data_IF_229188065819
#
_entry.id   IF_229188065819
#
_cell.length_a   1.000
_cell.length_b   1.000
_cell.length_c   1.000
_cell.angle_alpha   90.00
_cell.angle_beta   90.00
_cell.angle_gamma   90.00
#
_symmetry.space_group_name_H-M   'P 1'
#
loop_
_entity.id
_entity.type
_entity.pdbx_description
1 polymer ?
#
# COMPACT_ATOMS: atom_id res chain seq x y z
N UNK A 1 9.46 11.65 -27.90
CA UNK A 1 10.13 12.47 -27.82
C UNK A 1 9.55 13.52 -26.29
N UNK A 2 10.38 13.57 -25.27
CA UNK A 2 10.09 14.49 -24.13
C UNK A 2 9.78 16.07 -24.99
N UNK A 3 8.80 16.36 -24.52
CA UNK A 3 8.50 17.66 -24.85
C UNK A 3 7.72 18.33 -23.53
N UNK A 4 7.51 19.81 -23.81
CA UNK A 4 6.85 20.52 -22.42
C UNK A 4 5.79 19.99 -22.14
N UNK A 5 4.65 19.95 -22.88
CA UNK A 5 3.34 19.23 -23.06
C UNK A 5 3.43 17.89 -22.04
N UNK A 6 4.07 17.02 -22.94
CA UNK A 6 4.11 15.66 -21.78
C UNK A 6 4.45 15.86 -20.13
N UNK A 7 5.81 16.63 -20.18
CA UNK A 7 6.27 16.98 -18.58
C UNK A 7 5.53 17.34 -18.01
N UNK A 8 4.37 18.34 -17.78
CA UNK A 8 2.97 18.97 -17.31
C UNK A 8 1.81 17.41 -17.38
N UNK A 9 2.28 16.92 -18.69
CA UNK A 9 0.85 15.74 -18.10
C UNK A 9 1.58 14.79 -17.17
N UNK A 10 2.75 14.46 -16.64
CA UNK A 10 3.30 13.66 -15.68
C UNK A 10 2.94 14.72 -14.19
N UNK A 11 2.68 15.75 -14.48
CA UNK A 11 2.56 16.70 -13.10
C UNK A 11 1.06 16.34 -12.91
N UNK A 12 0.18 16.46 -14.08
CA UNK A 12 -1.27 16.23 -14.10
C UNK A 12 -1.81 14.92 -13.24
N UNK A 13 -1.14 13.96 -14.08
CA UNK A 13 -1.19 12.52 -13.63
C UNK A 13 -0.91 12.18 -11.83
N UNK A 14 0.49 12.82 -11.63
CA UNK A 14 0.49 13.07 -10.29
C UNK A 14 -0.81 13.67 -9.36
N UNK A 15 -1.30 15.05 -9.81
CA UNK A 15 -1.87 15.44 -9.57
C UNK A 15 -3.44 14.54 -9.31
N UNK A 16 -3.69 14.34 -10.34
CA UNK A 16 -5.04 13.10 -10.19
C UNK A 16 -4.82 11.73 -9.11
N UNK A 17 -3.55 11.17 -8.95
CA UNK A 17 -2.88 10.71 -8.02
C UNK A 17 -2.78 10.92 -6.07
N UNK A 18 -2.69 12.49 -6.64
CA UNK A 18 -2.95 13.00 -4.95
C UNK A 18 -4.39 13.12 -4.76
N UNK A 19 -5.33 13.23 -5.91
CA UNK A 19 -6.78 13.44 -5.54
C UNK A 19 -7.56 11.91 -5.25
N UNK A 20 -6.94 11.16 -6.07
CA UNK A 20 -7.30 9.68 -5.73
C UNK A 20 -6.65 9.73 -4.09
N UNK A 21 -5.75 9.77 -4.02
CA UNK A 21 -5.27 9.53 -2.21
C UNK A 21 -6.24 9.71 -1.34
N UNK A 22 -6.65 11.78 -1.50
CA UNK A 22 -7.85 12.12 -0.88
C UNK A 22 -8.60 11.78 -0.47
N UNK A 23 -9.18 11.20 -1.57
CA UNK A 23 -10.80 10.59 -1.68
C UNK A 23 -10.39 9.16 -0.85
N UNK A 24 -9.47 8.45 -0.67
CA UNK A 24 -9.50 7.04 0.19
C UNK A 24 -8.85 7.20 1.08
N UNK A 25 -8.15 8.37 1.89
CA UNK A 25 -8.39 8.65 2.92
C UNK A 25 -9.41 9.16 3.37
N UNK A 26 -10.61 9.86 3.38
CA UNK A 26 -12.13 10.35 3.14
C UNK A 26 -12.36 9.19 3.66
N UNK A 27 -12.33 8.82 2.63
CA UNK A 27 -13.05 7.05 2.34
C UNK A 27 -13.18 6.01 3.87
N UNK A 28 -11.90 5.63 4.29
CA UNK A 28 -11.45 5.07 5.08
C UNK A 28 -11.78 5.63 6.33
N UNK A 29 -11.87 7.63 6.56
CA UNK A 29 -12.41 8.23 8.29
C UNK A 29 -13.74 7.53 7.92
N UNK A 30 -14.97 7.92 6.94
CA UNK A 30 -15.51 7.82 6.80
C UNK A 30 -16.82 6.30 7.12
N UNK A 31 -15.89 5.74 6.22
CA UNK A 31 -16.69 3.98 6.11
C UNK A 31 -16.02 3.27 7.28
N UNK A 32 -14.77 3.52 7.71
CA UNK A 32 -13.92 2.45 8.31
C UNK A 32 -13.62 3.31 9.52
N UNK A 33 -13.94 4.20 10.00
CA UNK A 33 -13.66 4.96 11.28
C UNK A 33 -12.07 4.67 11.72
N UNK A 34 -11.41 4.86 10.78
CA UNK A 34 -9.45 5.01 10.61
C UNK A 34 -9.12 3.43 11.19
N UNK A 35 -9.99 2.38 11.07
CA UNK A 35 -9.51 1.02 10.71
C UNK A 35 -8.59 0.90 9.71
N UNK A 36 -7.47 1.55 9.75
CA UNK A 36 -6.63 1.77 8.10
C UNK A 36 -6.42 0.38 8.27
N UNK A 37 -5.71 -0.65 8.65
CA UNK A 37 -5.59 -2.05 8.46
C UNK A 37 -6.77 -2.81 7.56
N UNK A 38 -8.14 -2.99 8.43
CA UNK A 38 -9.45 -3.38 7.58
C UNK A 38 -9.51 -2.57 6.03
N UNK A 39 -9.32 -1.54 5.96
CA UNK A 39 -9.72 -0.50 4.95
C UNK A 39 -8.50 -1.16 3.89
N UNK A 40 -7.02 -1.29 4.16
CA UNK A 40 -6.20 -1.49 3.34
C UNK A 40 -6.34 -3.08 2.60
N UNK A 41 -6.85 -3.84 3.62
CA UNK A 41 -7.14 -5.50 3.77
C UNK A 41 -8.04 -5.54 2.07
N UNK A 42 -9.36 -4.51 2.22
CA UNK A 42 -10.53 -4.38 1.61
C UNK A 42 -10.23 -3.80 0.33
N UNK A 43 -10.10 -2.86 0.42
CA UNK A 43 -9.78 -1.83 -1.18
C UNK A 43 -8.75 -1.95 -1.27
N UNK A 44 -7.31 -1.75 -1.27
CA UNK A 44 -6.20 -1.58 -1.35
C UNK A 44 -5.33 -3.04 -1.75
N UNK A 45 -6.32 -4.25 -1.80
CA UNK A 45 -5.56 -5.47 -1.70
C UNK A 45 -4.74 -6.05 -3.46
N UNK A 46 -5.62 -4.82 -3.88
CA UNK A 46 -4.98 -4.73 -5.23
C UNK A 46 -3.27 -4.08 -5.24
N UNK A 47 -3.24 -3.32 -4.43
CA UNK A 47 -1.45 -2.36 -4.82
C UNK A 47 -0.62 -3.84 -3.87
N UNK A 48 0.58 -3.68 -5.07
CA UNK A 48 1.68 -4.56 -4.60
C UNK A 48 2.26 -4.16 -3.03
N UNK A 49 2.19 -5.55 -2.36
CA UNK A 49 2.53 -5.31 -0.82
C UNK A 49 1.81 -4.74 0.27
N UNK A 50 0.43 -4.09 -0.19
CA UNK A 50 -0.86 -3.59 0.42
C UNK A 50 -1.05 -4.51 1.38
N UNK A 51 -1.44 -5.45 1.12
CA UNK A 51 -1.99 -7.06 1.55
C UNK A 51 -0.24 -7.70 2.06
N UNK A 52 -0.15 -7.78 3.34
CA UNK A 52 0.73 -8.86 3.75
C UNK A 52 0.44 -9.88 4.21
N UNK A 53 0.91 -11.05 3.66
CA UNK A 53 0.79 -12.75 4.31
C UNK A 53 1.86 -12.66 4.75
N UNK A 54 1.95 -13.57 5.77
CA UNK A 54 2.89 -14.17 6.53
C UNK A 54 3.97 -15.04 5.80
N UNK A 55 4.80 -15.65 5.56
CA UNK A 55 5.81 -16.83 4.63
C UNK A 55 5.50 -18.18 5.16
N UNK A 56 5.08 -18.25 4.09
CA UNK A 56 5.19 -19.95 4.25
C UNK A 56 5.85 -21.20 3.67
N UNK A 57 5.95 -21.85 4.63
CA UNK A 57 7.33 -23.21 4.17
C UNK A 57 6.22 -24.59 3.62
N UNK A 58 6.96 -25.53 3.12
CA UNK A 58 6.62 -26.90 2.93
C UNK A 58 7.36 -27.67 4.02
N UNK A 59 6.35 -29.06 4.16
CA UNK A 59 7.07 -30.38 4.94
C UNK A 59 7.68 -30.64 3.58
N UNK A 60 9.04 -31.15 4.50
CA UNK A 60 10.13 -31.76 3.69
C UNK A 60 10.68 -32.76 4.53
N UNK A 61 9.92 -32.97 5.47
CA UNK A 61 10.51 -34.15 5.82
C UNK A 61 9.23 -34.98 7.02
N UNK A 62 9.45 -36.33 6.54
CA UNK A 62 8.06 -36.93 7.51
C UNK A 62 8.57 -38.37 8.57
N UNK A 63 7.97 -38.69 9.58
CA UNK A 63 8.15 -39.69 9.87
C UNK A 63 8.00 -40.85 10.01
N UNK A 64 7.15 -40.83 8.71
CA UNK A 64 6.22 -42.15 8.14
C UNK A 64 5.67 -42.34 6.54
N UNK A 65 5.68 -43.32 6.23
CA UNK A 65 4.87 -43.63 4.83
C UNK A 65 3.87 -44.71 5.38
N UNK A 66 2.69 -44.36 4.59
CA UNK A 66 1.87 -45.45 4.38
C UNK A 66 0.71 -45.47 3.47
N UNK A 67 -0.14 -46.83 3.22
CA UNK A 67 -0.69 -46.59 2.18
C UNK A 67 -1.98 -46.99 2.58
N UNK A 68 -2.72 -46.17 2.20
CA UNK A 68 -3.99 -46.53 2.98
C UNK A 68 -5.21 -46.81 1.61
N UNK A 69 -6.16 -47.97 2.38
CA UNK A 69 -7.04 -48.16 1.51
C UNK A 69 -8.25 -47.40 1.80
N UNK A 70 -8.74 -46.42 0.74
CA UNK A 70 -9.63 -45.35 1.27
C UNK A 70 -11.03 -46.10 0.31
N UNK A 71 -12.42 -46.37 0.74
CA UNK A 71 -13.41 -46.25 0.60
C UNK A 71 -14.44 -45.00 0.65
N UNK A 72 -14.35 -44.06 -0.54
CA UNK A 72 -14.58 -43.28 -0.76
C UNK A 72 -16.27 -43.30 -1.11
N UNK A 73 -17.11 -43.45 0.08
CA UNK A 73 -18.89 -43.58 0.00
C UNK A 73 -19.25 -44.89 -0.64
N UNK A 74 -20.74 -45.20 -0.56
CA UNK A 74 -21.16 -46.22 -1.94
C UNK A 74 -20.44 -46.35 -2.97
N UNK A 75 -20.79 -45.79 -4.07
CA UNK A 75 -20.20 -45.39 -4.84
C UNK A 75 -19.26 -45.03 -5.96
N UNK A 76 -18.05 -45.39 -5.30
CA UNK A 76 -16.95 -45.12 -5.74
C UNK A 76 -16.00 -46.38 -5.90
N UNK A 77 -15.22 -46.56 -6.57
CA UNK A 77 -14.20 -47.56 -6.38
C UNK A 77 -13.31 -47.52 -5.24
N UNK A 78 -12.49 -48.46 -4.64
CA UNK A 78 -11.42 -47.96 -3.33
C UNK A 78 -10.04 -47.53 -4.02
N UNK A 79 -9.74 -46.24 -3.59
CA UNK A 79 -8.73 -46.00 -3.89
C UNK A 79 -7.43 -46.05 -3.05
N UNK A 80 -6.32 -46.39 -3.54
CA UNK A 80 -5.23 -46.62 -2.88
C UNK A 80 -4.50 -45.10 -2.60
N UNK A 81 -4.56 -44.80 -1.28
CA UNK A 81 -3.72 -43.41 -1.13
C UNK A 81 -2.26 -44.25 -0.39
N UNK A 82 -1.18 -43.35 -1.00
CA UNK A 82 0.07 -42.90 -0.28
C UNK A 82 0.39 -41.86 0.44
N UNK A 83 0.52 -41.52 1.55
CA UNK A 83 0.40 -40.86 2.09
C UNK A 83 2.14 -40.81 2.82
N UNK A 84 2.55 -39.67 2.82
CA UNK A 84 3.80 -39.26 4.01
C UNK A 84 3.40 -38.16 4.94
N UNK A 85 3.87 -38.80 6.38
CA UNK A 85 3.29 -37.66 7.24
C UNK A 85 4.22 -37.27 8.48
N UNK A 86 4.10 -36.67 8.93
CA UNK A 86 4.93 -36.38 10.18
C UNK A 86 4.22 -35.98 11.67
N UNK A 87 4.45 -36.75 12.52
CA UNK A 87 4.05 -36.08 13.95
C UNK A 87 3.97 -35.10 14.36
N UNK A 88 3.15 -34.29 15.00
CA UNK A 88 3.04 -33.34 15.78
C UNK A 88 3.21 -33.45 17.26
N UNK A 89 3.55 -32.06 17.58
CA UNK A 89 4.36 -32.23 19.22
C UNK A 89 3.04 -31.17 20.05
N UNK A 90 3.02 -31.12 21.13
CA UNK A 90 2.26 -30.44 21.89
C UNK A 90 3.37 -29.31 22.30
N UNK A 91 3.90 -29.75 22.40
CA UNK A 91 5.54 -28.90 23.00
C UNK A 91 6.51 -29.45 22.54
N UNK A 92 7.71 -28.50 22.77
CA UNK A 92 8.74 -29.48 22.19
C UNK A 92 9.59 -30.76 22.72
N UNK A 93 9.63 -31.78 21.88
CA UNK A 93 9.81 -33.31 22.43
C UNK A 93 8.53 -34.41 23.11
N UNK A 94 7.53 -33.46 23.24
CA UNK A 94 5.91 -34.29 23.69
C UNK A 94 5.32 -34.25 22.06
N UNK A 95 5.17 -35.91 21.78
CA UNK A 95 4.02 -35.76 20.98
C UNK A 95 2.27 -35.01 21.37
N UNK A 96 1.58 -35.08 20.14
CA UNK A 96 0.63 -34.75 20.76
C UNK A 96 -0.49 -35.45 20.62
N UNK A 97 -1.55 -35.97 21.48
CA UNK A 97 -2.50 -36.79 22.00
C UNK A 97 -3.55 -36.16 22.63
N UNK A 98 -4.48 -35.69 21.55
CA UNK A 98 -5.59 -35.64 21.84
C UNK A 98 -6.48 -36.23 22.85
N UNK A 99 -7.68 -35.73 23.42
CA UNK A 99 -8.21 -36.66 24.79
C UNK A 99 -8.07 -38.17 24.80
N UNK A 100 -6.78 -38.32 25.31
CA UNK A 100 -6.04 -40.03 25.71
C UNK A 100 -6.44 -40.97 24.42
N UNK A 101 -5.99 -40.58 23.03
CA UNK A 101 -6.41 -40.96 21.74
C UNK A 101 -4.53 -41.72 21.68
N UNK A 102 -5.06 -43.19 21.22
CA UNK A 102 -3.60 -43.83 21.45
C UNK A 102 -2.66 -43.21 20.17
N UNK A 103 -3.36 -42.71 19.12
CA UNK A 103 -2.96 -42.39 18.35
C UNK A 103 -1.98 -40.44 18.11
N UNK A 104 -0.86 -40.34 18.43
CA UNK A 104 -0.47 -39.09 18.03
C UNK A 104 -0.91 -38.48 16.47
N UNK A 105 -1.34 -36.75 17.06
CA UNK A 105 -1.49 -36.07 15.53
C UNK A 105 -0.60 -36.04 14.67
N UNK A 106 -1.02 -36.02 13.21
CA UNK A 106 0.20 -35.91 12.21
C UNK A 106 -0.74 -35.19 11.37
N UNK A 107 0.50 -34.08 10.44
CA UNK A 107 -0.18 -33.34 9.34
C UNK A 107 0.97 -34.49 7.81
N UNK A 108 0.65 -34.34 6.82
CA UNK A 108 0.66 -34.92 5.74
C UNK A 108 1.37 -34.03 4.71
N UNK A 109 2.44 -34.27 4.17
CA UNK A 109 3.39 -33.81 2.66
C UNK A 109 2.35 -33.53 2.05
N UNK A 110 2.10 -32.31 1.74
CA UNK A 110 1.64 -32.20 -0.42
C UNK A 110 1.66 -31.00 -0.65
N UNK A 111 1.79 -30.88 -1.58
CA UNK A 111 1.95 -30.00 -2.69
C UNK A 111 0.57 -28.47 -2.82
N UNK A 112 -0.46 -28.74 -2.11
CA UNK A 112 -1.79 -27.63 -2.31
C UNK A 112 -1.08 -26.51 -1.66
N UNK A 113 -1.73 -25.65 -1.99
CA UNK A 113 -1.18 -24.03 -1.46
C UNK A 113 -1.83 -24.42 0.36
N UNK A 114 -2.79 -24.78 0.57
CA UNK A 114 -3.29 -24.94 1.83
C UNK A 114 -2.64 -26.43 2.83
N UNK A 115 -1.65 -26.72 2.48
CA UNK A 115 -0.51 -27.63 2.91
C UNK A 115 0.68 -27.22 3.36
N UNK A 116 0.94 -25.73 3.20
CA UNK A 116 1.95 -24.68 3.19
C UNK A 116 1.81 -24.26 4.55
N UNK A 117 2.84 -24.41 5.85
CA UNK A 117 3.08 -24.06 6.99
C UNK A 117 3.67 -22.53 7.46
N UNK A 118 2.89 -21.85 8.10
CA UNK A 118 3.18 -21.15 8.46
C UNK A 118 3.54 -20.84 9.86
N UNK A 119 4.50 -20.55 10.44
CA UNK A 119 5.27 -20.06 11.00
C UNK A 119 4.57 -18.95 12.46
N UNK A 120 4.25 -19.72 13.65
CA UNK A 120 3.67 -18.70 14.39
C UNK A 120 4.70 -17.95 15.46
N UNK A 121 5.87 -18.96 15.68
CA UNK A 121 7.05 -18.53 16.72
C UNK A 121 7.71 -19.75 16.39
N UNK A 122 8.98 -19.57 16.64
CA UNK A 122 10.44 -20.14 16.23
C UNK A 122 11.16 -19.78 17.54
N UNK A 123 11.54 -21.28 18.29
CA UNK A 123 12.21 -21.59 19.66
C UNK A 123 13.02 -22.65 19.82
N UNK A 124 14.54 -22.58 19.85
CA UNK A 124 15.27 -23.58 20.22
C UNK A 124 15.16 -24.67 19.37
N UNK A 125 15.12 -24.46 18.29
CA UNK A 125 15.32 -25.75 16.96
C UNK A 125 13.72 -25.98 16.41
N UNK A 126 13.05 -25.59 17.16
CA UNK A 126 11.54 -25.68 16.71
C UNK A 126 10.45 -24.64 16.49
N UNK A 127 9.20 -25.15 15.56
CA UNK A 127 8.72 -24.21 15.30
C UNK A 127 6.97 -24.46 15.62
N UNK A 128 6.01 -23.49 16.45
CA UNK A 128 4.67 -23.63 16.67
C UNK A 128 3.89 -22.91 15.27
N UNK A 129 3.45 -23.81 15.03
CA UNK A 129 2.26 -23.50 14.32
C UNK A 129 1.00 -23.94 13.81
N UNK A 130 0.29 -23.27 13.15
CA UNK A 130 -1.59 -23.61 12.89
C UNK A 130 -1.97 -24.57 11.49
N UNK A 131 -2.20 -25.69 11.42
CA UNK A 131 -2.85 -26.24 10.71
C UNK A 131 -3.66 -27.40 10.91
N UNK A 132 -4.67 -27.96 9.88
CA UNK A 132 -5.33 -29.15 9.96
C UNK A 132 -4.58 -30.43 10.14
N UNK A 133 -5.12 -30.97 11.28
CA UNK A 133 -4.22 -32.19 12.00
C UNK A 133 -5.19 -33.14 11.23
N UNK A 134 -4.60 -34.57 11.34
CA UNK A 134 -4.84 -35.73 11.09
C UNK A 134 -4.61 -36.50 12.37
N UNK A 135 -5.66 -37.91 12.79
CA UNK A 135 -5.16 -39.06 13.50
C UNK A 135 -5.72 -39.99 12.67
N UNK A 136 -5.10 -41.13 13.06
CA UNK A 136 -5.55 -42.52 12.42
C UNK A 136 -7.00 -43.22 13.30
N UNK A 137 -8.21 -43.48 12.23
CA UNK A 137 -8.95 -44.03 12.80
C UNK A 137 -8.76 -45.33 13.52
N UNK A 138 -8.12 -46.12 13.45
CA UNK A 138 -7.42 -47.50 13.67
C UNK A 138 -5.94 -47.70 14.24
N UNK A 139 -5.51 -48.80 14.89
CA UNK A 139 -4.58 -49.23 15.47
C UNK A 139 -3.72 -49.52 14.66
N UNK A 140 -4.40 -50.29 13.71
CA UNK A 140 -3.51 -50.75 12.39
C UNK A 140 -3.27 -50.14 11.07
N UNK A 141 -4.50 -48.71 11.20
CA UNK A 141 -3.33 -47.21 10.71
C UNK A 141 -4.38 -47.45 8.99
N UNK A 142 -5.41 -48.32 9.30
CA UNK A 142 -5.87 -48.46 7.97
C UNK A 142 -7.20 -47.08 7.07
N UNK A 143 -6.93 -46.23 8.10
CA UNK A 143 -7.60 -45.07 7.52
C UNK A 143 -7.06 -43.39 8.36
N UNK A 144 -7.13 -42.39 7.83
CA UNK A 144 -7.04 -41.54 8.92
C UNK A 144 -8.64 -40.09 8.44
N UNK A 145 -8.57 -39.53 9.42
CA UNK A 145 -9.70 -38.26 9.76
C UNK A 145 -8.90 -36.98 9.67
N UNK A 146 -9.53 -36.01 9.26
CA UNK A 146 -8.95 -34.78 9.85
C UNK A 146 -9.48 -34.49 11.33
N UNK A 147 -9.02 -34.07 11.64
CA UNK A 147 -9.07 -33.32 12.96
C UNK A 147 -9.79 -31.97 12.87
N UNK A 148 -10.60 -31.61 13.51
CA UNK A 148 -11.21 -30.33 13.84
C UNK A 148 -10.37 -29.22 14.50
N UNK A 149 -9.74 -28.32 13.73
CA UNK A 149 -9.25 -27.16 14.66
C UNK A 149 -9.86 -26.37 15.49
N UNK A 150 -11.30 -26.39 14.76
CA UNK A 150 -12.22 -25.26 15.80
C UNK A 150 -12.59 -25.95 16.91
N UNK A 151 -12.22 -27.54 17.09
CA UNK A 151 -12.35 -27.78 18.45
C UNK A 151 -11.46 -27.02 19.68
N UNK A 152 -12.34 -26.48 21.17
CA UNK A 152 -11.58 -25.46 21.43
C UNK A 152 -10.08 -26.84 22.57
N UNK A 153 -9.99 -27.47 22.46
CA UNK A 153 -9.21 -28.38 22.76
C UNK A 153 -8.10 -28.57 21.86
N UNK A 154 -8.07 -28.53 20.70
CA UNK A 154 -6.92 -28.75 20.08
C UNK A 154 -6.23 -27.11 19.89
N UNK A 155 -4.83 -27.62 20.18
CA UNK A 155 -4.10 -26.13 20.09
C UNK A 155 -2.74 -25.76 18.84
N UNK A 156 -2.23 -24.96 19.13
CA UNK A 156 -1.19 -25.02 17.92
C UNK A 156 -0.27 -25.86 18.24
N UNK A 157 0.51 -26.31 17.55
CA UNK A 157 1.37 -27.43 17.86
C UNK A 157 2.91 -27.11 17.11
N UNK A 158 3.74 -28.08 17.50
CA UNK A 158 4.94 -27.92 16.90
C UNK A 158 5.77 -29.25 16.08
N UNK A 159 6.69 -28.79 15.18
CA UNK A 159 7.66 -29.31 14.37
C UNK A 159 9.17 -29.02 15.01
N UNK A 160 10.51 -30.30 14.78
CA UNK A 160 11.25 -29.57 14.25
C UNK A 160 11.63 -28.70 13.31
N UNK A 161 12.21 -27.54 13.57
CA UNK A 161 12.70 -26.45 12.11
C UNK A 161 13.29 -27.54 10.77
N UNK A 162 13.47 -28.59 11.17
CA UNK A 162 14.29 -29.40 9.72
C UNK A 162 13.46 -30.00 9.11
N UNK A 163 12.04 -29.63 9.56
CA UNK A 163 11.21 -30.66 9.16
C UNK A 163 10.69 -29.57 7.98
N UNK A 164 10.91 -28.48 8.01
CA UNK A 164 10.09 -27.44 6.77
C UNK A 164 11.34 -26.95 6.12
N UNK A 165 11.05 -26.38 4.93
CA UNK A 165 12.20 -25.81 3.92
C UNK A 165 12.58 -24.55 4.58
N UNK A 166 12.20 -24.14 5.26
CA UNK A 166 12.51 -22.81 6.30
C UNK A 166 13.87 -22.76 6.78
N UNK A 167 14.70 -21.57 6.60
CA UNK A 167 16.47 -21.46 7.09
C UNK A 167 16.10 -21.68 8.88
N UNK A 168 17.12 -21.88 9.07
CA UNK A 168 17.09 -22.67 10.61
C UNK A 168 17.01 -21.46 11.50
N UNK A 169 17.51 -20.21 11.53
CA UNK A 169 17.28 -19.07 12.12
C UNK A 169 15.88 -18.34 11.96
N UNK A 170 15.18 -18.94 10.78
CA UNK A 170 14.41 -17.63 10.17
C UNK A 170 12.76 -17.86 11.59
N UNK A 171 12.46 -16.68 11.79
CA UNK A 171 11.40 -16.54 12.48
C UNK A 171 10.57 -15.54 12.19
N UNK A 172 9.29 -15.33 12.55
CA UNK A 172 7.98 -14.75 12.40
C UNK A 172 8.36 -13.09 12.01
N UNK A 173 9.15 -12.80 13.21
CA UNK A 173 9.39 -11.30 13.24
C UNK A 173 11.48 -10.98 12.63
N UNK A 174 11.95 -12.03 11.68
CA UNK A 174 13.21 -12.36 11.18
C UNK A 174 13.34 -10.91 10.22
N UNK A 175 14.32 -10.22 10.87
CA UNK A 175 14.74 -8.91 10.34
C UNK A 175 15.91 -8.43 8.82
N UNK A 176 15.56 -7.38 8.39
CA UNK A 176 17.19 -6.85 7.60
C UNK A 176 18.19 -6.96 8.15
N UNK A 177 18.24 -6.77 9.88
CA UNK A 177 19.97 -6.99 10.31
C UNK A 177 20.51 -8.36 10.46
N UNK A 178 18.92 -9.29 10.51
CA UNK A 178 20.15 -10.28 11.02
C UNK A 178 19.94 -11.39 9.44
N UNK A 179 18.92 -10.60 8.55
CA UNK A 179 19.27 -11.44 6.82
C UNK A 179 20.69 -11.12 6.43
N UNK A 180 21.29 -10.12 6.80
CA UNK A 180 22.86 -9.19 6.78
C UNK A 180 23.71 -10.02 7.38
N UNK A 181 23.62 -10.84 8.38
CA UNK A 181 24.83 -10.90 9.43
C UNK A 181 24.37 -12.45 9.43
N UNK A 182 23.21 -13.26 9.28
CA UNK A 182 22.84 -14.78 9.52
C UNK A 182 22.18 -15.42 8.48
N UNK A 183 22.82 -15.08 7.25
CA UNK A 183 22.67 -15.91 5.84
C UNK A 183 23.60 -16.92 5.28
N UNK A 184 24.82 -17.01 5.96
CA UNK A 184 25.62 -17.66 5.18
C UNK A 184 25.15 -18.91 4.60
N UNK A 185 24.65 -19.80 5.58
CA UNK A 185 24.43 -20.97 5.28
C UNK A 185 22.93 -21.46 4.57
N UNK A 186 22.27 -20.08 4.36
CA UNK A 186 21.28 -20.41 3.46
C UNK A 186 21.52 -20.79 1.85
N UNK A 187 20.27 -21.54 1.32
CA UNK A 187 20.45 -21.73 -0.19
C UNK A 187 19.93 -20.40 -1.01
N UNK A 188 20.80 -20.54 -2.20
CA UNK A 188 20.16 -19.04 -2.94
C UNK A 188 18.82 -18.68 -2.58
N UNK A 189 18.20 -19.80 -3.01
CA UNK A 189 16.35 -20.06 -3.08
C UNK A 189 15.67 -19.71 -1.50
N UNK A 190 16.19 -19.85 -0.45
CA UNK A 190 16.17 -19.84 0.88
C UNK A 190 16.05 -18.23 1.22
N UNK A 191 17.36 -17.49 0.96
CA UNK A 191 17.83 -16.46 0.83
C UNK A 191 16.85 -15.22 -0.20
N UNK A 192 16.56 -15.73 -1.73
CA UNK A 192 15.29 -15.10 -2.37
C UNK A 192 13.99 -15.21 -2.01
N UNK A 193 13.75 -16.20 -1.61
CA UNK A 193 12.41 -16.28 -0.71
C UNK A 193 12.26 -14.98 0.25
N UNK A 194 13.03 -15.29 1.47
CA UNK A 194 12.80 -14.31 2.32
C UNK A 194 13.20 -13.10 2.58
N UNK A 195 14.30 -12.46 1.75
CA UNK A 195 14.51 -11.23 1.36
C UNK A 195 13.12 -10.48 0.22
N UNK A 196 12.52 -11.22 -0.55
CA UNK A 196 10.94 -10.81 -1.17
C UNK A 196 10.04 -10.81 -0.07
N UNK A 197 10.32 -11.39 1.53
CA UNK A 197 9.04 -11.16 1.76
C UNK A 197 9.50 -10.65 3.00
N UNK A 198 10.57 -9.83 3.29
CA UNK A 198 10.83 -8.79 4.22
C UNK A 198 10.57 -7.38 3.55
N UNK A 199 10.66 -7.33 1.67
CA UNK A 199 10.54 -6.26 1.17
C UNK A 199 8.81 -6.34 1.13
N UNK A 200 8.13 -7.40 1.48
CA UNK A 200 6.80 -7.40 1.30
C UNK A 200 6.32 -6.49 2.58
N UNK A 201 6.96 -7.00 3.59
CA UNK A 201 6.55 -6.39 4.86
C UNK A 201 6.84 -4.71 4.86
N UNK A 202 8.09 -4.69 4.01
CA UNK A 202 8.06 -3.51 4.06
C UNK A 202 7.35 -2.54 3.43
N UNK A 203 6.64 -3.08 2.55
CA UNK A 203 5.62 -1.93 1.46
C UNK A 203 4.29 -2.43 2.16
N UNK A 204 4.49 -3.19 3.33
CA UNK A 204 2.88 -2.98 3.59
C UNK A 204 2.93 -2.53 5.09
N UNK A 205 4.00 -2.37 6.00
CA UNK A 205 4.47 -1.31 6.62
C UNK A 205 4.20 0.34 6.35
N UNK A 206 4.64 0.65 4.90
CA UNK A 206 4.75 2.09 4.36
C UNK A 206 3.08 2.07 4.11
N UNK A 207 2.51 1.32 3.48
CA UNK A 207 0.94 1.58 3.26
C UNK A 207 0.49 1.52 4.31
N UNK A 208 0.70 0.97 5.60
CA UNK A 208 -0.20 1.27 6.85
C UNK A 208 0.30 2.28 7.24
N UNK A 209 1.71 2.84 7.59
CA UNK A 209 1.91 4.07 8.18
C UNK A 209 1.44 5.41 6.96
N UNK A 210 1.53 5.03 5.62
CA UNK A 210 0.90 6.19 4.89
C UNK A 210 -0.58 6.48 5.22
N UNK A 211 -1.23 5.55 4.93
CA UNK A 211 -2.78 5.79 5.47
C UNK A 211 -3.11 5.81 6.96
N UNK A 212 -2.22 5.47 8.02
CA UNK A 212 -2.70 6.22 8.81
C UNK A 212 -1.94 7.43 9.45
N UNK A 213 -0.96 8.26 8.41
CA UNK A 213 -0.82 9.68 8.54
C UNK A 213 -1.36 10.58 7.43
N UNK A 214 -1.96 10.06 6.69
CA UNK A 214 -2.61 10.46 5.38
C UNK A 214 -1.92 11.74 5.08
N UNK A 215 -0.78 12.00 4.99
CA UNK A 215 -0.02 12.45 4.51
C UNK A 215 1.14 12.95 3.13
N UNK A 216 -0.61 13.46 2.33
CA UNK A 216 0.39 13.66 1.37
C UNK A 216 1.72 13.83 0.05
N UNK A 217 2.57 15.00 1.51
CA UNK A 217 3.72 15.37 0.81
C UNK A 217 4.70 13.94 0.65
N UNK A 218 4.12 12.84 1.04
CA UNK A 218 5.05 11.77 0.85
C UNK A 218 5.18 11.12 -0.46
N UNK A 219 3.73 11.37 -1.01
CA UNK A 219 3.58 10.82 -2.62
C UNK A 219 4.65 12.18 -3.42
N UNK A 220 5.94 11.04 -3.98
CA UNK A 220 7.09 12.31 -4.43
C UNK A 220 6.66 12.67 -5.66
N UNK A 221 6.78 14.28 -6.40
CA UNK A 221 6.22 14.22 -7.36
C UNK A 221 7.58 13.56 -8.48
N UNK A 222 6.59 13.40 -9.98
CA UNK A 222 7.29 12.72 -11.30
C UNK A 222 8.58 13.53 -11.63
N UNK A 223 9.63 12.61 -11.31
CA UNK A 223 11.12 13.48 -12.37
C UNK A 223 10.36 14.23 -13.75
N UNK A 224 11.52 15.30 -13.91
CA UNK A 224 10.91 16.19 -15.24
C UNK A 224 12.41 16.08 -16.05
N UNK A 225 12.18 16.44 -16.76
CA UNK A 225 13.22 16.78 -17.94
C UNK A 225 13.25 18.31 -17.99
N UNK A 226 14.48 19.18 -17.76
CA UNK A 226 14.41 20.32 -18.48
C UNK A 226 15.32 20.66 -18.74
N UNK A 227 15.74 20.08 -20.63
CA UNK A 227 16.45 20.28 -21.22
C UNK A 227 15.10 20.17 -21.90
N UNK A 228 14.03 19.65 -22.20
CA UNK A 228 12.85 19.89 -22.94
C UNK A 228 11.76 20.39 -22.60
N UNK A 229 11.36 21.02 -21.78
CA UNK A 229 10.86 21.97 -20.93
C UNK A 229 10.42 23.06 -20.28
N UNK A 230 9.92 24.34 -20.76
CA UNK A 230 9.85 25.64 -20.28
C UNK A 230 9.15 25.48 -18.49
N UNK A 231 8.63 24.02 -18.46
CA UNK A 231 7.70 24.06 -16.96
C UNK A 231 8.78 23.18 -16.29
N UNK A 232 9.74 22.73 -16.84
CA UNK A 232 10.58 21.74 -15.81
C UNK A 232 11.41 22.57 -15.39
N UNK A 233 11.79 23.51 -16.75
CA UNK A 233 13.06 24.59 -15.98
C UNK A 233 12.45 25.41 -15.13
N UNK A 234 11.11 26.27 -14.64
CA UNK A 234 10.59 27.05 -14.14
C UNK A 234 10.52 26.43 -12.55
N UNK A 235 9.87 24.27 -12.60
CA UNK A 235 10.25 24.26 -11.33
C UNK A 235 11.35 24.51 -10.86
N UNK A 236 12.53 23.87 -11.39
CA UNK A 236 13.91 24.09 -10.78
C UNK A 236 14.28 25.34 -10.38
N UNK A 237 14.22 26.29 -11.81
CA UNK A 237 14.59 27.71 -11.26
C UNK A 237 14.15 28.50 -10.01
N UNK A 238 12.89 28.18 -9.60
CA UNK A 238 12.24 28.64 -8.30
C UNK A 238 11.87 27.33 -7.33
N UNK A 239 12.58 26.24 -7.35
CA UNK A 239 13.41 25.25 -6.36
C UNK A 239 11.45 25.33 -5.72
N UNK A 240 10.61 24.57 -6.86
CA UNK A 240 9.46 24.27 -6.14
C UNK A 240 9.13 22.85 -5.60
N UNK A 241 8.99 22.79 -4.24
CA UNK A 241 8.64 21.29 -3.55
C UNK A 241 7.37 20.57 -3.77
N UNK A 242 7.28 19.83 -3.04
CA UNK A 242 5.99 19.03 -3.25
C UNK A 242 4.74 19.91 -3.36
N UNK A 243 4.45 20.78 -1.83
CA UNK A 243 2.94 21.94 -1.43
C UNK A 243 3.25 22.87 -2.82
N UNK A 244 4.55 23.56 -3.73
CA UNK A 244 4.22 24.29 -4.41
C UNK A 244 4.14 23.75 -5.92
N UNK A 245 4.62 22.40 -6.12
CA UNK A 245 3.99 21.58 -7.16
C UNK A 245 2.63 21.14 -7.31
N UNK A 246 2.37 21.23 -6.12
CA UNK A 246 0.65 20.56 -6.05
C UNK A 246 0.00 21.95 -6.66
N UNK A 247 0.50 23.14 -6.14
CA UNK A 247 -0.46 24.24 -6.24
C UNK A 247 -0.41 24.72 -7.94
N UNK A 248 0.97 24.74 -8.12
CA UNK A 248 1.01 25.05 -9.43
C UNK A 248 0.32 23.85 -10.36
N UNK A 249 0.19 22.85 -10.36
CA UNK A 249 -0.74 21.71 -11.10
C UNK A 249 -2.18 21.96 -11.11
N UNK A 250 -2.53 22.28 -9.64
CA UNK A 250 -3.57 22.50 -9.41
C UNK A 250 -3.77 23.80 -10.62
N UNK A 251 -3.92 25.03 -10.27
CA UNK A 251 -3.38 26.34 -10.58
C UNK A 251 -3.65 25.92 -12.04
N UNK A 252 -2.73 25.54 -12.71
CA UNK A 252 -2.77 25.20 -14.39
C UNK A 252 -3.68 24.48 -15.03
N UNK A 253 -3.93 23.66 -14.09
CA UNK A 253 -4.63 22.10 -14.45
C UNK A 253 -6.05 22.79 -15.80
N UNK A 254 -6.58 23.80 -15.41
CA UNK A 254 -8.09 24.39 -16.78
C UNK A 254 -7.25 24.90 -17.91
N UNK A 255 -6.12 25.36 -17.54
CA UNK A 255 -5.72 26.40 -18.83
C UNK A 255 -4.93 25.02 -20.09
N UNK A 256 -4.83 23.59 -19.51
CA UNK A 256 -4.05 22.34 -20.73
C UNK A 256 -5.22 21.73 -20.71
N UNK A 257 -6.17 21.29 -19.50
CA UNK A 257 -7.61 20.67 -19.71
C UNK A 257 -8.54 21.04 -19.18
N UNK A 258 -9.24 21.65 -20.24
CA UNK A 258 -10.73 22.30 -19.83
C UNK A 258 -11.64 21.66 -18.94
N UNK A 259 -11.73 20.31 -18.79
CA UNK A 259 -12.56 18.96 -18.31
C UNK A 259 -11.65 18.74 -17.20
N UNK A 260 -10.39 18.88 -16.78
CA UNK A 260 -9.91 17.94 -15.75
C UNK A 260 -10.04 18.20 -14.85
N UNK A 261 -10.72 19.24 -13.66
CA UNK A 261 -11.50 19.27 -13.04
C UNK A 261 -13.09 18.91 -12.77
N UNK A 262 -13.15 18.88 -13.56
CA UNK A 262 -14.56 19.04 -14.06
C UNK A 262 -15.43 18.33 -13.21
N UNK A 263 -15.06 16.97 -13.10
CA UNK A 263 -15.30 15.88 -12.02
C UNK A 263 -15.20 16.30 -10.45
N UNK A 264 -14.95 17.41 -9.71
CA UNK A 264 -14.95 18.20 -8.83
C UNK A 264 -16.40 18.56 -8.49
N UNK A 265 -16.89 19.68 -9.42
CA UNK A 265 -18.32 19.44 -9.15
C UNK A 265 -19.37 19.22 -8.89
N UNK A 266 -19.59 17.69 -9.04
CA UNK A 266 -20.14 17.40 -8.15
C UNK A 266 -19.89 16.46 -6.53
N UNK A 267 -18.15 16.63 -6.68
CA UNK A 267 -17.64 16.34 -4.98
C UNK A 267 -18.03 17.36 -4.52
N UNK A 268 -17.69 18.68 -4.92
CA UNK A 268 -17.94 20.12 -4.22
C UNK A 268 -19.55 19.85 -3.28
N UNK A 269 -20.37 19.55 -4.44
CA UNK A 269 -21.71 19.32 -3.57
C UNK A 269 -21.66 18.46 -2.81
N UNK A 270 -21.19 17.54 -2.35
CA UNK A 270 -21.19 16.05 -1.44
C UNK A 270 -20.54 16.88 -0.25
N UNK A 271 -19.07 17.43 -0.54
CA UNK A 271 -17.83 18.18 0.53
C UNK A 271 -17.69 19.28 0.19
N UNK A 272 -18.68 20.52 0.92
CA UNK A 272 -18.09 21.86 0.47
C UNK A 272 -17.23 22.18 1.62
N UNK A 273 -16.10 21.60 1.99
CA UNK A 273 -14.77 21.48 2.27
C UNK A 273 -13.85 21.68 1.48
N UNK A 274 -14.23 21.29 0.32
CA UNK A 274 -13.43 21.14 -1.01
C UNK A 274 -13.23 22.64 -2.15
N UNK A 275 -14.52 23.42 -0.98
CA UNK A 275 -13.97 25.09 -2.02
C UNK A 275 -14.59 24.48 -3.41
N UNK A 276 -14.32 25.47 -4.36
CA UNK A 276 -14.35 26.07 -5.56
C UNK A 276 -15.28 27.01 -6.09
N UNK A 277 -14.93 27.42 -7.40
CA UNK A 277 -15.29 28.58 -7.97
C UNK A 277 -16.22 28.42 -9.23
N UNK A 278 -17.26 28.88 -9.68
CA UNK A 278 -18.01 28.37 -11.17
C UNK A 278 -17.35 29.96 -11.55
N UNK A 279 -17.24 29.91 -13.08
CA UNK A 279 -16.86 30.90 -13.69
C UNK A 279 -17.85 31.61 -14.45
N UNK A 280 -17.89 32.62 -14.81
CA UNK A 280 -19.22 33.18 -15.06
C UNK A 280 -18.95 32.93 -17.01
N UNK A 281 -18.02 32.61 -17.35
CA UNK A 281 -17.86 32.16 -18.83
C UNK A 281 -17.42 31.08 -18.89
N UNK A 282 -16.51 30.48 -18.13
CA UNK A 282 -15.97 29.31 -18.35
C UNK A 282 -17.20 28.13 -17.64
N UNK A 283 -17.26 26.91 -17.93
CA UNK A 283 -18.28 26.11 -17.49
C UNK A 283 -17.97 24.84 -16.59
N UNK A 284 -16.48 24.84 -15.82
CA UNK A 284 -15.84 23.88 -15.27
C UNK A 284 -15.67 24.07 -14.01
N UNK A 285 -14.75 23.68 -13.27
CA UNK A 285 -14.35 23.80 -11.73
C UNK A 285 -13.34 24.82 -11.64
N UNK A 286 -13.48 25.95 -11.00
CA UNK A 286 -12.14 26.70 -10.66
C UNK A 286 -11.77 26.30 -9.23
N UNK A 287 -10.48 26.23 -9.18
CA UNK A 287 -10.41 25.76 -7.91
C UNK A 287 -9.49 26.94 -6.79
N UNK A 288 -9.82 26.93 -5.75
CA UNK A 288 -9.90 27.80 -4.73
C UNK A 288 -8.61 27.39 -3.76
N UNK A 289 -7.88 28.50 -2.77
CA UNK A 289 -7.69 28.32 -1.78
C UNK A 289 -7.96 26.94 -0.96
N UNK A 290 -9.27 27.17 -0.69
CA UNK A 290 -9.51 25.97 0.14
C UNK A 290 -9.62 24.57 -0.71
N UNK A 291 -10.07 24.46 -2.22
CA UNK A 291 -9.31 23.48 -2.88
C UNK A 291 -7.83 23.03 -2.92
N UNK A 292 -7.21 23.93 -2.68
CA UNK A 292 -5.55 23.47 -2.11
C UNK A 292 -5.28 22.67 -0.81
N UNK A 293 -6.27 23.57 0.28
CA UNK A 293 -6.40 22.91 1.62
C UNK A 293 -7.00 21.87 1.44
N UNK A 294 -7.92 21.99 0.87
CA UNK A 294 -8.49 20.51 0.99
C UNK A 294 -7.69 19.17 0.55
N UNK A 295 -7.11 19.68 -0.70
CA UNK A 295 -6.29 18.41 -1.71
C UNK A 295 -5.05 17.77 -0.51
N UNK A 296 -4.39 18.70 -0.05
CA UNK A 296 -3.08 18.76 0.54
C UNK A 296 -3.26 18.65 1.96
N UNK A 297 -4.46 18.98 2.85
CA UNK A 297 -4.55 18.71 4.16
C UNK A 297 -5.67 18.11 4.88
N UNK A 298 -7.00 17.94 3.81
CA UNK A 298 -7.99 17.42 4.19
C UNK A 298 -8.29 17.85 5.06
N UNK A 299 -9.06 17.27 6.35
CA UNK A 299 -9.80 17.91 7.78
C UNK A 299 -8.60 17.52 9.15
N UNK A 300 -7.67 17.37 8.17
CA UNK A 300 -6.92 17.20 9.77
C UNK A 300 -6.19 19.19 9.78
N UNK A 301 -6.95 19.40 11.25
CA UNK A 301 -6.84 20.84 11.41
C UNK A 301 -4.99 21.17 11.73
N UNK A 302 -4.68 20.58 12.37
CA UNK A 302 -3.17 20.99 12.62
C UNK A 302 -2.18 21.04 10.97
N UNK A 303 -2.48 20.28 9.99
CA UNK A 303 -1.53 19.98 8.94
C UNK A 303 -2.01 21.31 7.73
N UNK A 304 -3.57 21.80 8.13
CA UNK A 304 -4.08 22.77 7.33
C UNK A 304 -3.51 24.10 7.58
N UNK A 305 -3.62 24.42 9.30
CA UNK A 305 -2.82 25.81 9.93
C UNK A 305 -1.25 25.77 8.67
N UNK A 306 -0.77 24.85 9.07
CA UNK A 306 0.85 24.86 8.29
C UNK A 306 0.30 25.16 7.00
N UNK A 307 -0.49 24.40 6.33
CA UNK A 307 -0.37 24.73 4.90
C UNK A 307 -0.77 25.84 4.24
N UNK A 308 -1.72 26.18 5.26
CA UNK A 308 -2.13 27.91 5.60
C UNK A 308 -1.08 29.02 5.26
N UNK A 309 -0.79 28.87 6.76
CA UNK A 309 1.03 29.69 6.81
C UNK A 309 1.90 29.29 4.91
N UNK A 310 1.93 28.26 4.74
CA UNK A 310 2.78 27.77 3.30
C UNK A 310 1.91 28.60 2.50
N UNK A 311 1.17 28.66 1.59
CA UNK A 311 0.28 29.22 1.02
C UNK A 311 0.25 30.91 1.06
N UNK A 312 0.49 31.37 2.16
CA UNK A 312 0.46 33.04 2.46
C UNK A 312 1.82 33.40 2.69
N UNK A 313 2.56 32.67 3.06
CA UNK A 313 3.67 33.37 3.66
C UNK A 313 5.11 32.67 3.17
N UNK A 314 4.99 31.60 2.77
CA UNK A 314 6.27 30.53 2.35
C UNK A 314 6.50 29.61 0.71
N UNK A 315 4.82 29.82 0.39
CA UNK A 315 5.57 29.65 -1.01
C UNK A 315 6.33 30.42 -2.14
N UNK A 316 7.02 29.67 -2.81
CA UNK A 316 7.85 30.87 -3.49
C UNK A 316 6.84 31.52 -4.70
N UNK A 317 5.60 30.70 -5.24
CA UNK A 317 5.12 30.71 -5.91
C UNK A 317 4.16 32.01 -5.70
N UNK A 318 3.87 32.26 -4.57
CA UNK A 318 2.70 33.43 -3.95
C UNK A 318 3.82 34.25 -3.58
N UNK A 319 4.96 34.04 -3.15
CA UNK A 319 5.89 35.50 -2.51
C UNK A 319 6.22 36.04 -3.95
N UNK A 320 6.44 35.31 -4.71
CA UNK A 320 6.75 36.04 -6.57
C UNK A 320 5.76 36.54 -6.99
N UNK A 321 4.15 36.27 -6.56
CA UNK A 321 3.48 36.85 -7.57
C UNK A 321 3.01 36.66 -8.79
N UNK A 322 3.47 35.22 -8.53
CA UNK A 322 2.88 34.22 -9.84
C UNK A 322 1.56 33.15 -9.62
N UNK A 323 1.66 33.23 -8.42
CA UNK A 323 0.00 32.52 -7.82
C UNK A 323 -0.59 32.96 -6.42
N UNK A 324 -1.71 34.23 -6.83
CA UNK A 324 -2.71 34.42 -5.66
C UNK A 324 -4.14 33.64 -5.52
N UNK A 325 -4.14 33.99 -4.32
CA UNK A 325 -5.91 33.60 -4.15
C UNK A 325 -6.90 35.23 -4.24
N UNK A 326 -7.66 34.90 -5.17
CA UNK A 326 -7.91 36.39 -5.67
C UNK A 326 -9.46 36.11 -5.65
N UNK A 327 -10.43 36.82 -5.80
CA UNK A 327 -11.96 37.35 -5.93
C UNK A 327 -12.70 36.93 -4.53
N UNK A 328 -12.39 36.54 -3.65
CA UNK A 328 -13.12 36.24 -2.24
C UNK A 328 -14.07 37.13 -2.05
N UNK A 329 -14.80 36.65 -1.56
CA UNK A 329 -16.38 38.12 -1.84
C UNK A 329 -16.00 38.53 -0.19
N UNK A 330 -16.69 39.89 0.02
CA UNK A 330 -16.83 40.04 1.11
C UNK A 330 -17.54 39.23 2.00
N UNK A 331 -17.08 39.65 3.27
CA UNK A 331 -17.63 38.12 3.98
C UNK A 331 -17.43 36.75 4.25
N UNK A 332 -16.69 36.20 3.17
CA UNK A 332 -16.20 35.31 3.13
C UNK A 332 -14.74 34.22 3.66
N UNK A 333 -14.27 33.47 3.76
CA UNK A 333 -13.33 33.11 4.23
C UNK A 333 -12.38 33.21 3.22
N UNK A 334 -10.99 33.86 3.49
CA UNK A 334 -10.45 34.46 2.42
C UNK A 334 -10.09 33.30 1.43
N UNK A 335 -9.26 31.97 1.93
CA UNK A 335 -9.47 30.91 0.98
C UNK A 335 -10.49 30.51 0.39
N UNK A 336 -11.80 31.06 0.06
CA UNK A 336 -13.01 31.07 -0.38
C UNK A 336 -12.47 31.43 -2.46
N UNK A 337 -11.42 32.28 -2.11
CA UNK A 337 -11.27 32.89 -3.29
C UNK A 337 -10.06 32.14 -4.71
N UNK A 338 -10.40 32.36 -5.51
CA UNK A 338 -10.08 31.80 -6.54
C UNK A 338 -8.19 31.69 -6.73
N UNK A 339 -7.81 30.13 -6.99
CA UNK A 339 -6.19 30.17 -7.31
C UNK A 339 -6.08 30.93 -8.88
N UNK A 340 -5.45 31.72 -9.17
CA UNK A 340 -5.40 32.82 -10.47
C UNK A 340 -3.82 32.88 -10.57
N UNK A 341 -2.98 31.91 -11.52
CA UNK A 341 -1.80 32.19 -12.02
C UNK A 341 -1.67 33.73 -12.90
N UNK A 342 -0.42 34.01 -12.84
CA UNK A 342 -0.22 35.32 -13.63
C UNK A 342 -0.44 35.19 -14.40
N UNK A 343 -1.27 36.44 -15.91
CA UNK A 343 -2.02 35.91 -17.01
C UNK A 343 0.08 35.64 -18.19
N UNK A 344 0.57 36.80 -17.72
CA UNK A 344 1.86 37.02 -18.85
C UNK A 344 2.49 35.65 -18.69
N UNK A 345 2.69 34.78 -17.60
CA UNK A 345 3.67 33.70 -16.94
C UNK A 345 3.39 32.68 -18.05
N UNK A 346 1.53 32.30 -18.48
CA UNK A 346 0.83 31.43 -19.19
C UNK A 346 1.79 31.05 -20.45
N UNK A 347 1.94 31.95 -21.22
CA UNK A 347 2.50 31.81 -22.36
C UNK A 347 4.04 30.96 -22.41
N UNK A 348 4.85 31.78 -21.52
CA UNK A 348 6.34 30.98 -21.20
C UNK A 348 6.23 29.42 -20.75
N UNK A 349 5.34 29.49 -20.21
CA UNK A 349 5.37 28.15 -18.72
C UNK A 349 4.55 27.22 -19.83
N UNK A 350 3.54 27.53 -20.55
CA UNK A 350 3.25 26.28 -21.57
C UNK A 350 3.38 26.11 -22.71
N UNK A 351 4.72 26.95 -23.13
CA UNK A 351 5.21 26.96 -24.70
C UNK A 351 5.74 25.41 -24.84
N UNK A 352 5.34 25.08 -26.13
CA UNK A 352 6.66 23.91 -26.89
C UNK A 352 7.73 23.74 -26.69
N UNK A 353 8.37 24.93 -26.92
CA UNK A 353 9.80 25.40 -27.50
C UNK A 353 10.34 25.64 -26.12
N UNK A 354 11.69 24.96 -25.72
CA UNK A 354 12.53 25.26 -24.68
C UNK A 354 12.96 27.01 -24.23
N UNK A 355 12.83 27.88 -25.34
CA UNK A 355 13.25 29.21 -25.22
C UNK A 355 12.33 30.48 -24.32
N UNK A 356 12.85 30.39 -23.49
CA UNK A 356 12.64 31.57 -22.86
C UNK A 356 12.34 32.71 -23.53
N UNK A 357 11.18 33.52 -22.93
CA UNK A 357 11.23 35.18 -23.66
C UNK A 357 12.37 35.99 -22.94
N UNK A 358 13.19 36.36 -23.69
CA UNK A 358 13.90 37.46 -23.34
C UNK A 358 13.48 38.48 -22.46
N UNK A 359 14.22 38.46 -21.28
CA UNK A 359 13.86 39.95 -19.90
C UNK A 359 13.29 40.92 -20.71
N UNK A 360 11.61 40.98 -21.10
CA UNK A 360 10.95 42.11 -21.14
C UNK A 360 11.01 42.66 -20.02
N UNK A 361 12.02 44.04 -19.93
CA UNK A 361 11.91 45.21 -19.07
C UNK A 361 10.64 45.33 -18.81
N UNK A 362 10.01 45.54 -17.67
CA UNK A 362 9.20 46.42 -17.14
C UNK A 362 9.38 47.85 -17.49
N UNK A 363 8.95 48.20 -18.16
CA UNK A 363 8.89 49.72 -18.12
C UNK A 363 7.82 49.70 -17.91
N UNK A 364 7.28 50.99 -16.32
CA UNK A 364 5.94 51.68 -15.85
C UNK A 364 5.16 52.10 -16.61
#
# INVERSE_FOLDING_TARGET
MSNNIHQIFKELNWLAELFNYRWEFLYCNESYKDRVSEYIGTHQSGRNGANYKPLKFNLVRHDFEHTIDRKESYTHKAEIIHIQGAYVYSEPGTLYHPDDDPHPLFITIGDHPWDKIEIKEAKDGWFRFVKHYCTFTDTVKSDYKPVSSLSDKIKDAWLPIDYIDAPANYHPDFSWKEYKTGTEHWTEEQKKKVRENLQLKDKAAFWLKFYTEQDLRQVAPPPLDTQASPYAQFIEQHQLGVEDRALLALTIANQIRPDYLLPLIERARLHPDLGGASGRGFKGFIPTGETYLFLMAGRNTFLRGHLMEHLLERSTLVKEGLIGVVNALPGEPFFSGILAFHPEQIPALLSPNPSLPDNAQLTY
#
